data_IF_901063390641
#
_entry.id   IF_901063390641
#
_cell.length_a   1.000
_cell.length_b   1.000
_cell.length_c   1.000
_cell.angle_alpha   90.00
_cell.angle_beta   90.00
_cell.angle_gamma   90.00
#
_symmetry.space_group_name_H-M   'P 1'
#
loop_
_entity.id
_entity.type
_entity.pdbx_description
1 polymer ?
#
# COMPACT_ATOMS: atom_id res chain seq x y z
N UNK A 1 -18.83 -0.63 -21.23
CA UNK A 1 -17.93 -1.15 -20.56
C UNK A 1 -17.71 -2.89 -20.86
N UNK A 2 -18.69 -3.34 -19.96
CA UNK A 2 -18.59 -4.92 -20.41
C UNK A 2 -18.36 -5.39 -21.66
N UNK A 3 -19.42 -4.57 -22.50
CA UNK A 3 -18.84 -5.07 -24.37
C UNK A 3 -17.11 -4.79 -24.97
N UNK A 4 -16.65 -3.92 -24.20
CA UNK A 4 -15.24 -3.51 -24.41
C UNK A 4 -14.35 -4.71 -23.55
N UNK A 5 -14.96 -4.94 -23.00
CA UNK A 5 -13.82 -6.24 -22.10
C UNK A 5 -15.03 -7.56 -21.53
N UNK A 6 -14.75 -8.51 -21.96
CA UNK A 6 -15.65 -10.09 -21.07
C UNK A 6 -14.67 -10.25 -19.82
N UNK A 7 -13.78 -9.89 -19.36
CA UNK A 7 -13.49 -10.11 -18.02
C UNK A 7 -13.76 -8.71 -17.02
N UNK A 8 -14.46 -8.11 -17.43
CA UNK A 8 -15.47 -6.78 -16.82
C UNK A 8 -15.98 -7.83 -15.61
N UNK A 9 -15.91 -7.03 -14.50
CA UNK A 9 -16.63 -7.69 -13.38
C UNK A 9 -17.64 -6.35 -12.63
N UNK A 10 -18.90 -7.15 -12.52
CA UNK A 10 -19.78 -6.04 -11.87
C UNK A 10 -20.66 -6.53 -11.14
N UNK A 11 -21.78 -5.83 -9.87
CA UNK A 11 -22.47 -6.36 -9.90
C UNK A 11 -23.63 -5.42 -8.94
N UNK A 12 -25.10 -5.54 -9.40
CA UNK A 12 -25.75 -4.53 -8.89
C UNK A 12 -26.44 -5.16 -7.69
N UNK A 13 -26.91 -4.22 -6.96
CA UNK A 13 -27.95 -4.40 -5.89
C UNK A 13 -29.12 -3.34 -6.15
N UNK A 14 -30.51 -4.09 -5.74
CA UNK A 14 -31.94 -3.29 -6.27
C UNK A 14 -32.58 -3.48 -5.06
N UNK A 15 -33.32 -2.43 -4.72
CA UNK A 15 -34.50 -2.40 -3.32
C UNK A 15 -35.49 -3.39 -4.55
N UNK A 16 -36.70 -3.24 -3.65
CA UNK A 16 -38.00 -4.26 -3.92
C UNK A 16 -38.93 -3.62 -4.93
N UNK A 17 -38.35 -2.33 -5.13
CA UNK A 17 -38.62 -1.12 -6.61
C UNK A 17 -38.08 -1.09 -7.41
N UNK A 18 -36.87 -2.13 -7.41
CA UNK A 18 -36.25 -2.03 -9.03
C UNK A 18 -35.19 -0.54 -9.15
N UNK A 19 -35.20 0.10 -8.10
CA UNK A 19 -33.99 0.92 -7.95
C UNK A 19 -32.68 0.76 -8.06
N UNK A 20 -31.80 1.00 -8.12
CA UNK A 20 -30.44 0.75 -8.23
C UNK A 20 -30.19 0.93 -6.50
N UNK A 21 -29.83 0.44 -5.56
CA UNK A 21 -28.95 1.25 -4.22
C UNK A 21 -27.52 0.65 -4.47
N UNK A 22 -27.02 -0.36 -5.02
CA UNK A 22 -25.31 -0.44 -4.98
C UNK A 22 -24.83 -0.98 -6.09
N UNK A 23 -24.17 -0.67 -6.45
CA UNK A 23 -23.31 -1.33 -7.79
C UNK A 23 -21.83 -1.29 -7.47
N UNK A 24 -21.01 -2.20 -7.89
CA UNK A 24 -19.71 -2.66 -7.78
C UNK A 24 -19.14 -2.78 -9.48
N UNK A 25 -17.95 -2.95 -9.51
CA UNK A 25 -17.44 -2.83 -10.94
C UNK A 25 -16.08 -2.62 -10.07
N UNK A 26 -15.08 -3.64 -11.42
CA UNK A 26 -13.64 -3.73 -11.60
C UNK A 26 -13.33 -4.12 -13.17
N UNK A 27 -12.54 -4.00 -13.97
CA UNK A 27 -12.21 -4.58 -14.82
C UNK A 27 -10.84 -5.13 -14.90
N UNK A 28 -10.41 -5.95 -15.79
CA UNK A 28 -9.65 -6.94 -16.01
C UNK A 28 -8.53 -6.13 -15.70
N UNK A 29 -7.82 -5.46 -15.58
CA UNK A 29 -6.76 -4.34 -15.33
C UNK A 29 -6.12 -4.27 -13.78
N UNK A 30 -7.29 -3.90 -13.36
CA UNK A 30 -7.88 -3.60 -12.32
C UNK A 30 -7.95 -4.52 -11.17
N UNK A 31 -8.40 -6.12 -11.84
CA UNK A 31 -8.07 -7.81 -10.96
C UNK A 31 -7.02 -7.86 -10.76
N UNK A 32 -6.18 -8.39 -12.32
CA UNK A 32 -4.99 -8.55 -12.59
C UNK A 32 -3.88 -7.42 -11.56
N UNK A 33 -4.03 -6.63 -11.27
CA UNK A 33 -3.12 -5.51 -10.26
C UNK A 33 -3.17 -6.10 -8.99
N UNK A 34 -4.38 -6.30 -8.85
CA UNK A 34 -5.07 -6.88 -7.25
C UNK A 34 -4.07 -7.80 -6.98
N UNK A 35 -3.63 -9.12 -7.45
CA UNK A 35 -2.68 -10.15 -7.52
C UNK A 35 -1.22 -9.31 -6.79
N UNK A 36 -0.92 -8.54 -7.52
CA UNK A 36 0.15 -7.39 -7.09
C UNK A 36 0.18 -6.78 -5.96
N UNK A 37 -0.92 -6.17 -5.84
CA UNK A 37 -0.95 -5.22 -5.41
C UNK A 37 -1.67 -4.78 -4.63
N UNK A 38 -2.94 -5.90 -4.17
CA UNK A 38 -4.42 -5.84 -3.21
C UNK A 38 -4.34 -6.42 -1.95
N UNK A 39 -2.29 -6.58 -1.76
CA UNK A 39 -1.84 -7.07 -0.31
C UNK A 39 -2.10 -5.21 0.85
N UNK A 40 -2.26 -4.67 0.31
CA UNK A 40 -2.39 -3.63 1.69
C UNK A 40 -3.66 -2.21 0.32
N UNK A 41 -4.78 -2.27 1.00
CA UNK A 41 -6.11 -1.79 0.35
C UNK A 41 -6.54 -0.24 0.97
N UNK A 42 -6.28 0.34 0.54
CA UNK A 42 -7.19 1.54 1.01
C UNK A 42 -8.51 1.69 0.47
N UNK A 43 -9.74 1.65 1.35
CA UNK A 43 -10.77 1.96 1.09
C UNK A 43 -11.71 3.56 1.28
N UNK A 44 -11.96 4.38 0.90
CA UNK A 44 -12.77 5.80 1.61
C UNK A 44 -14.29 5.74 0.78
N UNK A 45 -14.98 6.14 1.39
CA UNK A 45 -15.97 6.96 0.64
C UNK A 45 -16.70 8.20 0.28
N UNK A 46 -15.69 8.87 1.07
CA UNK A 46 -15.47 10.24 1.43
C UNK A 46 -15.00 10.78 0.26
N UNK A 47 -14.82 11.11 -0.87
CA UNK A 47 -14.17 11.15 -2.28
C UNK A 47 -15.69 12.25 -2.73
N UNK A 48 -16.45 11.52 -3.16
CA UNK A 48 -17.44 12.63 -3.94
C UNK A 48 -18.96 11.38 -3.88
N UNK A 49 -19.97 12.57 -3.32
CA UNK A 49 -21.44 12.28 -3.80
C UNK A 49 -21.50 12.76 -4.89
N UNK A 50 -21.85 12.06 -5.88
CA UNK A 50 -22.81 12.63 -7.02
C UNK A 50 -23.97 13.13 -6.83
N UNK A 51 -24.99 13.69 -7.70
CA UNK A 51 -26.50 14.57 -8.08
C UNK A 51 -27.03 13.62 -7.66
N UNK A 52 -27.20 12.55 -7.37
CA UNK A 52 -27.73 11.59 -6.51
C UNK A 52 -27.37 11.29 -5.13
N UNK A 53 -26.71 11.75 -4.75
CA UNK A 53 -26.24 11.72 -2.97
C UNK A 53 -25.34 10.05 -3.21
N UNK A 54 -25.25 9.71 -4.06
CA UNK A 54 -24.64 8.11 -3.52
C UNK A 54 -22.87 7.92 -4.14
N UNK A 55 -22.34 7.87 -2.38
CA UNK A 55 -21.17 8.17 -2.71
C UNK A 55 -20.33 6.99 -3.10
N UNK A 56 -19.37 7.42 -3.54
CA UNK A 56 -18.02 6.66 -4.91
C UNK A 56 -17.30 6.03 -3.82
N UNK A 57 -17.27 5.43 -3.66
CA UNK A 57 -16.52 4.04 -3.15
C UNK A 57 -14.97 2.97 -3.53
N UNK A 58 -14.14 3.62 -3.49
CA UNK A 58 -12.83 3.28 -4.49
C UNK A 58 -11.87 2.33 -4.04
N UNK A 59 -11.63 0.68 -4.13
CA UNK A 59 -10.40 0.43 -3.71
C UNK A 59 -9.19 0.45 -4.31
N UNK A 60 -8.40 0.82 -3.62
CA UNK A 60 -7.16 1.69 -3.67
C UNK A 60 -5.65 0.90 -3.33
N UNK A 61 -4.84 0.17 -4.12
CA UNK A 61 -4.11 -0.19 -3.70
C UNK A 61 -2.41 0.77 -4.34
N UNK A 62 -1.66 0.18 -4.18
CA UNK A 62 -0.30 1.17 -3.90
C UNK A 62 0.59 0.20 -5.24
N UNK A 63 0.92 0.74 -6.39
CA UNK A 63 1.86 0.20 -7.39
C UNK A 63 3.42 0.27 -6.79
N UNK A 64 4.36 -0.71 -7.31
CA UNK A 64 5.62 -0.85 -7.51
C UNK A 64 6.51 0.31 -7.74
N UNK A 65 5.67 1.88 -7.54
CA UNK A 65 6.16 2.85 -8.01
C UNK A 65 6.13 3.92 -6.90
N UNK A 66 5.05 3.60 -5.72
CA UNK A 66 4.71 3.75 -4.88
C UNK A 66 3.43 4.75 -4.75
N UNK A 67 3.15 4.49 -6.26
CA UNK A 67 1.81 5.54 -6.95
C UNK A 67 0.37 4.74 -6.55
N UNK A 68 -0.79 5.14 -6.85
CA UNK A 68 -2.09 4.76 -6.24
C UNK A 68 -2.74 4.37 -7.64
N UNK A 69 -3.08 3.10 -7.04
CA UNK A 69 -3.38 2.63 -8.39
C UNK A 69 -4.43 1.81 -7.98
N UNK A 70 -6.11 2.14 -8.93
CA UNK A 70 -7.32 1.82 -8.46
C UNK A 70 -7.37 0.33 -8.67
N UNK A 71 -8.13 -0.69 -7.93
CA UNK A 71 -8.33 -2.13 -7.90
C UNK A 71 -10.19 -2.44 -8.16
N UNK A 72 -10.33 -1.52 -7.79
CA UNK A 72 -11.99 -1.64 -8.10
C UNK A 72 -12.87 -0.71 -6.90
N UNK A 73 -14.16 -0.52 -8.10
CA UNK A 73 -15.00 0.55 -7.48
C UNK A 73 -16.24 0.25 -6.70
N UNK A 74 -16.76 1.14 -5.83
CA UNK A 74 -18.51 0.77 -5.85
C UNK A 74 -19.04 1.97 -5.62
N UNK A 75 -20.42 2.09 -5.99
CA UNK A 75 -21.10 3.67 -5.98
C UNK A 75 -21.97 2.77 -4.79
N UNK A 76 -22.81 3.20 -3.53
CA UNK A 76 -23.76 3.01 -2.67
C UNK A 76 -24.50 3.94 -2.51
N UNK A 77 -25.96 3.64 -1.97
CA UNK A 77 -27.04 4.55 -1.83
C UNK A 77 -26.67 4.73 -0.20
N UNK A 78 -26.45 4.02 0.77
CA UNK A 78 -26.23 4.29 2.17
C UNK A 78 -25.06 3.68 2.20
N UNK A 79 -24.62 4.22 3.65
CA UNK A 79 -23.30 4.39 4.17
C UNK A 79 -23.42 3.44 5.86
N UNK A 80 -24.32 2.32 5.10
CA UNK A 80 -24.47 1.34 6.50
C UNK A 80 -23.71 0.40 6.63
N UNK A 81 -23.85 -0.68 7.31
CA UNK A 81 -22.88 -2.13 7.94
C UNK A 81 -23.30 -3.13 6.35
N UNK A 82 -24.90 -3.10 6.03
CA UNK A 82 -25.09 -4.00 5.27
C UNK A 82 -24.88 -3.71 3.66
N UNK A 83 -24.82 -2.55 3.26
CA UNK A 83 -24.17 -1.87 2.01
C UNK A 83 -22.64 -2.26 1.80
N UNK A 84 -21.75 -1.93 2.92
CA UNK A 84 -20.67 -2.30 2.86
C UNK A 84 -20.27 -3.66 2.79
N UNK A 85 -21.12 -4.18 3.59
CA UNK A 85 -21.08 -6.09 3.90
C UNK A 85 -21.28 -6.69 2.37
N UNK A 86 -22.10 -6.34 1.73
CA UNK A 86 -22.72 -6.64 0.30
C UNK A 86 -21.67 -6.45 -0.97
N UNK A 87 -20.98 -4.65 -1.11
CA UNK A 87 -19.87 -4.10 -1.76
C UNK A 87 -18.74 -5.32 -1.08
N UNK A 88 -18.07 -5.41 0.36
CA UNK A 88 -17.21 -6.08 0.64
C UNK A 88 -17.16 -7.51 0.03
N UNK A 89 -18.65 -8.27 -0.16
CA UNK A 89 -18.68 -9.34 -0.55
C UNK A 89 -18.82 -9.92 -2.04
N UNK A 90 -18.90 -8.71 -2.90
CA UNK A 90 -18.78 -8.49 -4.10
C UNK A 90 -17.10 -8.21 -4.64
N UNK A 91 -16.74 -7.26 -4.04
CA UNK A 91 -14.99 -7.21 -3.75
C UNK A 91 -14.22 -8.52 -3.24
N UNK A 92 -14.75 -9.54 -2.71
CA UNK A 92 -14.25 -10.64 -2.43
C UNK A 92 -13.94 -11.32 -3.15
N UNK A 93 -15.61 -11.86 -4.14
CA UNK A 93 -15.74 -12.57 -5.14
C UNK A 93 -15.28 -12.50 -6.20
N UNK A 94 -14.94 -11.13 -6.79
CA UNK A 94 -14.51 -10.18 -8.08
C UNK A 94 -12.78 -10.66 -8.06
N UNK A 95 -12.10 -10.96 -6.73
CA UNK A 95 -11.01 -10.92 -6.32
C UNK A 95 -9.97 -12.66 -6.12
N UNK A 96 -10.98 -13.52 -6.72
CA UNK A 96 -11.41 -14.82 -6.35
C UNK A 96 -11.02 -14.94 -5.03
N UNK A 97 -11.91 -14.69 -4.37
CA UNK A 97 -11.81 -15.37 -3.07
C UNK A 97 -10.49 -15.03 -1.61
N UNK A 98 -9.89 -14.10 -2.61
CA UNK A 98 -8.67 -14.05 -1.64
C UNK A 98 -8.89 -12.04 -0.91
N UNK A 99 -9.06 -12.10 0.18
CA UNK A 99 -8.85 -11.26 1.10
C UNK A 99 -7.54 -10.36 0.87
N UNK A 100 -7.95 -9.26 0.84
CA UNK A 100 -6.25 -8.15 1.41
C UNK A 100 -5.73 -8.49 2.79
N UNK A 101 -4.37 -8.37 2.60
CA UNK A 101 -4.08 -8.89 4.20
C UNK A 101 -3.83 -7.51 5.51
N UNK A 102 -4.02 -6.24 4.52
CA UNK A 102 -4.45 -5.01 5.50
C UNK A 102 -5.49 -4.21 4.76
N UNK A 103 -6.37 -3.67 5.49
CA UNK A 103 -7.27 -2.71 4.61
C UNK A 103 -6.92 -1.30 6.11
N UNK A 104 -7.13 -0.62 5.04
CA UNK A 104 -6.99 1.02 5.63
C UNK A 104 -8.44 1.88 5.15
N UNK A 105 -8.82 2.46 6.58
CA UNK A 105 -10.55 3.33 6.03
C UNK A 105 -10.80 4.81 6.44
N UNK A 106 -11.53 5.30 6.69
CA UNK A 106 -12.05 6.28 7.27
C UNK A 106 -12.31 5.79 8.37
N UNK A 107 -12.21 6.37 9.83
CA UNK A 107 -12.82 5.91 10.93
C UNK A 107 -14.58 6.20 10.98
N UNK A 108 -15.13 4.72 10.61
CA UNK A 108 -16.43 4.74 10.37
C UNK A 108 -16.79 3.17 10.77
N UNK A 109 -17.64 3.43 12.01
CA UNK A 109 -18.62 1.75 12.06
C UNK A 109 -18.93 1.24 11.57
N UNK A 110 -19.50 1.26 10.51
CA UNK A 110 -20.21 0.77 9.61
C UNK A 110 -18.96 -0.36 8.69
N UNK A 111 -18.22 0.30 8.37
CA UNK A 111 -17.25 -0.22 7.81
C UNK A 111 -15.83 -1.06 8.32
N UNK A 112 -15.90 -0.72 10.00
CA UNK A 112 -15.73 -1.52 10.92
C UNK A 112 -16.18 -2.95 11.18
N UNK A 113 -17.54 -3.32 11.41
CA UNK A 113 -18.11 -4.06 11.50
C UNK A 113 -18.43 -4.86 10.11
N UNK A 114 -18.65 -4.47 8.48
CA UNK A 114 -17.95 -5.09 7.57
C UNK A 114 -17.06 -5.99 7.08
N UNK A 115 -16.19 -5.24 7.53
CA UNK A 115 -14.77 -5.80 7.36
C UNK A 115 -14.71 -6.78 8.55
N UNK A 116 -15.06 -7.00 9.50
CA UNK A 116 -15.21 -8.15 10.61
C UNK A 116 -15.81 -9.10 10.63
N UNK A 117 -16.69 -9.30 9.53
CA UNK A 117 -17.62 -9.96 9.28
C UNK A 117 -16.87 -10.52 7.27
N UNK A 118 -17.14 -9.70 6.99
CA UNK A 118 -16.33 -10.31 5.58
C UNK A 118 -15.06 -10.66 5.50
N UNK A 119 -13.93 -9.98 5.88
CA UNK A 119 -12.59 -10.20 6.07
C UNK A 119 -11.82 -10.37 7.22
N UNK A 120 -12.87 -11.60 8.08
CA UNK A 120 -12.17 -11.84 9.58
C UNK A 120 -10.45 -11.97 9.85
N UNK A 121 -9.71 -11.97 8.71
CA UNK A 121 -8.44 -12.29 8.90
C UNK A 121 -7.22 -11.08 8.51
N UNK A 122 -8.17 -9.75 7.98
CA UNK A 122 -7.25 -9.03 7.81
C UNK A 122 -7.16 -7.70 8.55
N UNK A 123 -6.01 -7.15 8.58
CA UNK A 123 -5.50 -6.24 9.45
C UNK A 123 -6.28 -5.22 9.06
N UNK A 124 -7.19 -4.47 10.05
CA UNK A 124 -7.96 -3.72 9.76
C UNK A 124 -7.21 -2.20 11.05
N UNK A 125 -7.34 -0.91 10.01
CA UNK A 125 -6.87 0.48 10.84
C UNK A 125 -7.16 1.62 10.30
N UNK A 126 -7.32 2.78 10.67
CA UNK A 126 -7.92 3.76 10.64
C UNK A 126 -7.37 4.88 9.86
N UNK A 127 -7.58 5.52 8.70
CA UNK A 127 -6.28 6.71 8.14
C UNK A 127 -6.34 7.85 8.88
N UNK A 128 -4.64 7.56 9.43
CA UNK A 128 -4.39 8.85 10.51
C UNK A 128 -4.81 9.88 9.77
N UNK A 129 -4.74 10.17 8.26
CA UNK A 129 -5.15 11.34 7.86
C UNK A 129 -6.47 11.71 7.80
N UNK A 130 -7.44 11.05 8.11
CA UNK A 130 -8.62 11.62 8.02
C UNK A 130 -9.26 12.11 9.59
N UNK A 131 -8.18 11.28 10.77
CA UNK A 131 -8.29 11.79 12.35
C UNK A 131 -7.39 13.00 11.84
N UNK A 132 -6.28 13.24 11.18
CA UNK A 132 -6.04 14.27 11.74
C UNK A 132 -6.30 15.42 11.11
N UNK A 133 -7.47 15.43 10.09
CA UNK A 133 -8.36 16.49 9.03
C UNK A 133 -9.37 16.97 10.49
N UNK A 134 -9.73 15.83 11.16
CA UNK A 134 -10.78 16.14 12.42
C UNK A 134 -10.06 17.44 13.52
N UNK A 135 -8.67 17.07 13.56
CA UNK A 135 -8.23 18.12 14.42
C UNK A 135 -8.54 20.04 14.51
N UNK A 136 -8.21 20.31 13.47
CA UNK A 136 -8.81 21.85 13.23
C UNK A 136 -10.27 21.96 13.66
N UNK A 137 -11.69 21.06 13.54
CA UNK A 137 -12.66 20.86 13.08
C UNK A 137 -12.99 20.75 15.13
N UNK A 138 -12.00 19.80 15.78
CA UNK A 138 -12.43 19.80 17.28
C UNK A 138 -12.04 20.64 18.39
N UNK A 139 -10.99 21.49 17.63
CA UNK A 139 -10.12 22.19 18.67
C UNK A 139 -10.02 23.55 18.25
N UNK A 140 -10.68 24.40 16.91
CA UNK A 140 -10.19 25.26 16.63
C UNK A 140 -10.93 27.02 17.73
N UNK A 141 -12.08 25.71 18.52
CA UNK A 141 -12.73 27.16 19.59
C UNK A 141 -11.95 26.94 20.76
N UNK A 142 -10.61 26.29 20.76
CA UNK A 142 -9.82 26.56 21.76
C UNK A 142 -8.86 27.56 21.97
N UNK A 143 -8.39 28.51 23.30
CA UNK A 143 -8.20 29.62 23.15
C UNK A 143 -6.37 29.28 22.27
N UNK A 144 -5.79 28.24 23.02
CA UNK A 144 -4.48 27.73 22.68
C UNK A 144 -4.69 26.96 21.83
N UNK A 145 -5.39 26.52 20.65
CA UNK A 145 -5.27 25.98 19.43
C UNK A 145 -3.74 25.68 18.54
N UNK A 146 -3.17 26.48 18.51
CA UNK A 146 -1.99 26.23 17.71
C UNK A 146 -1.13 25.31 19.05
N UNK A 147 -0.96 25.50 20.26
CA UNK A 147 0.05 24.76 20.89
C UNK A 147 -0.87 23.40 20.94
N UNK A 148 -1.96 23.43 21.23
CA UNK A 148 -2.61 21.97 21.43
C UNK A 148 -2.82 20.74 19.95
N UNK A 149 -2.37 22.10 18.64
CA UNK A 149 -1.99 21.14 17.46
C UNK A 149 -0.85 20.66 17.26
N UNK A 150 -0.22 21.33 18.13
CA UNK A 150 1.79 21.34 17.96
C UNK A 150 2.14 19.99 18.58
N UNK A 151 1.59 19.80 20.05
CA UNK A 151 1.27 18.80 20.52
C UNK A 151 1.29 17.53 20.11
N UNK A 152 -0.46 17.64 19.74
CA UNK A 152 -1.11 16.41 18.91
C UNK A 152 -0.17 15.80 18.09
N UNK A 153 0.81 16.80 17.29
CA UNK A 153 1.62 16.05 16.29
C UNK A 153 2.79 15.61 16.92
N UNK A 154 3.15 16.13 17.52
CA UNK A 154 4.13 15.52 18.29
C UNK A 154 3.70 14.17 18.80
N UNK A 155 3.08 14.02 19.86
CA UNK A 155 2.61 12.95 20.58
C UNK A 155 2.72 11.73 19.29
N UNK A 156 1.77 11.67 18.46
CA UNK A 156 0.88 10.85 17.28
C UNK A 156 2.69 10.31 16.43
N UNK A 157 3.30 11.54 16.06
CA UNK A 157 4.64 11.58 14.96
C UNK A 157 5.68 10.80 15.96
N UNK A 158 5.96 11.20 16.52
CA UNK A 158 7.07 11.63 17.52
C UNK A 158 7.73 10.59 18.52
N UNK A 159 6.58 10.32 19.04
CA UNK A 159 6.41 8.31 19.70
C UNK A 159 7.40 7.43 19.21
N UNK A 160 7.99 6.58 19.58
CA UNK A 160 9.09 5.98 19.34
C UNK A 160 8.24 4.31 19.40
N UNK A 161 7.55 4.43 20.69
CA UNK A 161 7.01 3.26 21.02
C UNK A 161 5.96 3.44 21.70
N UNK A 162 5.04 2.51 22.21
CA UNK A 162 4.08 2.75 23.48
C UNK A 162 3.91 3.67 24.18
N UNK A 163 4.83 3.16 25.30
CA UNK A 163 5.55 4.10 26.62
C UNK A 163 5.54 5.22 26.12
N UNK A 164 6.65 5.74 24.75
CA UNK A 164 6.56 7.32 24.57
C UNK A 164 4.93 7.96 24.54
N UNK A 165 4.31 6.84 23.67
CA UNK A 165 2.90 7.40 23.28
C UNK A 165 2.08 7.76 24.47
N UNK A 166 1.98 6.75 25.33
CA UNK A 166 0.96 6.66 26.80
C UNK A 166 1.53 7.71 27.81
N UNK A 167 2.49 8.24 27.85
CA UNK A 167 3.44 9.32 28.41
C UNK A 167 3.07 10.46 27.78
N UNK A 168 3.24 10.65 26.41
CA UNK A 168 3.51 11.74 25.78
C UNK A 168 1.14 11.92 25.82
N UNK A 169 0.97 11.28 25.53
CA UNK A 169 -0.54 11.15 25.13
C UNK A 169 -1.31 11.73 26.85
N UNK A 170 -0.97 11.32 27.75
CA UNK A 170 -1.15 11.82 29.27
C UNK A 170 -0.64 13.22 29.28
N UNK A 171 0.52 13.64 29.37
CA UNK A 171 0.78 15.06 29.26
C UNK A 171 0.31 15.89 28.67
N UNK A 172 0.02 15.44 27.10
CA UNK A 172 -0.74 16.57 26.37
C UNK A 172 -1.86 16.79 26.98
N UNK A 173 -2.81 15.71 27.40
CA UNK A 173 -4.20 15.93 28.24
C UNK A 173 -4.13 16.65 29.42
N UNK A 174 -3.01 16.62 29.96
CA UNK A 174 -3.13 17.47 31.55
C UNK A 174 -2.63 18.91 31.15
N UNK A 175 -1.85 19.30 30.10
CA UNK A 175 -1.56 20.08 30.03
C UNK A 175 -2.57 21.44 29.42
N UNK A 176 -3.22 20.88 28.31
CA UNK A 176 -4.38 21.43 27.81
C UNK A 176 -6.01 21.48 28.56
N UNK A 177 -5.93 21.02 29.48
CA UNK A 177 -7.01 20.62 30.05
C UNK A 177 -8.12 19.78 29.82
N UNK A 178 -7.70 19.15 28.85
CA UNK A 178 -8.46 17.79 27.43
C UNK A 178 -8.68 16.59 28.56
N UNK A 179 -8.24 15.70 29.75
CA UNK A 179 -9.01 14.54 30.42
C UNK A 179 -10.10 14.63 30.21
N UNK A 180 -11.52 15.46 30.19
CA UNK A 180 -12.61 14.59 29.91
C UNK A 180 -12.95 15.11 28.78
N UNK A 181 -12.57 14.94 27.58
CA UNK A 181 -12.55 15.39 26.12
C UNK A 181 -13.32 13.67 25.31
N UNK A 182 -14.64 13.93 25.32
CA UNK A 182 -15.01 12.20 25.17
C UNK A 182 -14.30 12.08 23.73
N UNK A 183 -14.10 12.95 22.64
CA UNK A 183 -13.55 12.97 21.21
C UNK A 183 -12.15 12.17 21.53
N UNK A 184 -11.20 12.67 22.21
CA UNK A 184 -9.80 12.09 22.29
C UNK A 184 -10.31 10.93 23.36
N UNK A 185 -11.08 10.20 24.55
CA UNK A 185 -11.30 9.73 25.01
C UNK A 185 -11.44 8.32 24.07
N UNK A 186 -12.66 8.61 23.44
CA UNK A 186 -12.75 7.72 22.21
C UNK A 186 -11.46 7.17 21.37
N UNK A 187 -11.07 7.96 21.08
CA UNK A 187 -10.23 8.07 19.88
C UNK A 187 -8.77 7.14 20.55
N UNK A 188 -8.16 7.54 21.80
CA UNK A 188 -7.48 6.42 23.05
C UNK A 188 -7.81 4.99 22.70
N UNK A 189 -9.32 4.89 22.95
CA UNK A 189 -9.53 3.57 23.27
C UNK A 189 -8.93 2.35 21.79
N UNK A 190 -8.94 3.22 20.69
CA UNK A 190 -9.28 3.26 19.41
C UNK A 190 -7.42 2.95 19.07
N UNK A 191 -6.47 3.63 19.98
CA UNK A 191 -5.44 3.95 19.87
C UNK A 191 -4.46 2.77 18.56
N UNK A 192 -4.83 1.47 19.18
CA UNK A 192 -4.11 0.70 18.49
C UNK A 192 -4.44 0.56 16.83
N UNK A 193 -5.48 1.14 16.53
CA UNK A 193 -6.28 1.26 14.80
C UNK A 193 -5.47 2.11 14.11
N UNK A 194 -4.77 3.25 14.81
CA UNK A 194 -4.62 4.38 14.31
C UNK A 194 -2.77 5.00 14.68
N UNK A 195 -2.79 4.73 15.74
CA UNK A 195 -1.21 5.02 16.30
C UNK A 195 -0.36 4.81 15.50
N UNK A 196 0.78 5.34 14.85
CA UNK A 196 2.02 4.73 14.15
C UNK A 196 2.58 3.63 14.88
N UNK A 197 3.04 3.76 16.14
CA UNK A 197 3.87 3.11 16.86
C UNK A 197 3.16 1.87 17.37
N UNK A 198 2.42 1.58 17.51
CA UNK A 198 1.08 0.57 17.49
C UNK A 198 0.87 -0.32 16.15
N UNK A 199 1.06 0.23 14.90
CA UNK A 199 1.38 0.07 13.63
C UNK A 199 2.43 -0.28 12.98
N UNK A 200 3.45 -0.44 12.98
CA UNK A 200 4.80 -0.42 12.43
C UNK A 200 5.14 -1.88 12.16
N UNK A 201 4.72 -2.45 13.25
CA UNK A 201 5.03 -4.17 13.20
C UNK A 201 4.03 -4.75 12.18
N UNK A 202 3.26 -4.05 10.97
CA UNK A 202 3.27 -4.54 9.89
C UNK A 202 3.51 -3.95 8.49
N UNK A 203 3.28 -4.85 7.53
CA UNK A 203 3.75 -4.13 6.42
C UNK A 203 2.02 -3.25 5.59
N UNK A 204 2.24 -2.19 5.31
CA UNK A 204 1.27 -1.21 5.11
C UNK A 204 1.80 -0.43 3.99
N UNK A 205 2.77 -1.15 3.21
CA UNK A 205 3.51 0.31 1.69
C UNK A 205 3.14 1.24 1.39
N UNK A 206 3.71 1.88 2.94
CA UNK A 206 4.00 3.16 3.27
C UNK A 206 2.56 3.93 3.12
N UNK A 207 1.64 2.87 3.15
CA UNK A 207 0.74 4.12 3.14
C UNK A 207 -0.01 4.75 4.66
N UNK A 208 0.79 5.17 5.82
CA UNK A 208 0.33 6.10 6.79
C UNK A 208 0.54 7.44 6.89
N UNK A 209 1.51 7.62 5.67
CA UNK A 209 1.40 8.98 5.72
C UNK A 209 0.50 10.01 4.96
N UNK A 210 0.53 11.46 5.69
CA UNK A 210 -0.28 12.03 5.05
C UNK A 210 -0.38 12.24 3.91
N UNK A 211 0.22 11.96 2.98
CA UNK A 211 -0.11 12.26 1.33
C UNK A 211 -1.18 11.03 0.52
N UNK A 212 -1.33 10.35 1.32
CA UNK A 212 -2.19 9.21 0.44
C UNK A 212 -3.93 9.86 0.27
N UNK A 213 -4.60 10.07 1.70
CA UNK A 213 -5.76 10.12 0.91
C UNK A 213 -5.85 11.83 0.09
N UNK A 214 -4.77 12.64 0.16
CA UNK A 214 -4.22 13.70 -1.08
C UNK A 214 -4.46 13.18 -2.03
N UNK A 215 -3.61 12.09 -1.96
CA UNK A 215 -3.50 11.09 -3.21
C UNK A 215 -4.70 10.50 -4.05
N UNK A 216 -5.74 10.07 -3.66
CA UNK A 216 -7.26 9.98 -3.93
C UNK A 216 -8.12 11.18 -4.27
N UNK A 217 -7.97 12.08 -3.59
CA UNK A 217 -8.35 13.54 -4.17
C UNK A 217 -7.75 14.18 -5.19
N UNK A 218 -6.46 13.57 -5.02
CA UNK A 218 -5.61 14.23 -6.43
C UNK A 218 -5.43 13.26 -7.53
N UNK A 219 -6.47 11.60 -7.20
CA UNK A 219 -6.06 10.63 -8.20
C UNK A 219 -7.58 11.11 -9.60
N UNK A 220 -8.42 11.81 -8.91
CA UNK A 220 -9.60 11.73 -9.79
C UNK A 220 -9.86 13.40 -9.53
N UNK A 221 -9.25 14.53 -9.34
CA UNK A 221 -9.31 15.48 -9.03
C UNK A 221 -8.84 16.20 -10.71
N UNK A 222 -9.89 17.53 -10.68
CA UNK A 222 -9.94 17.55 -12.01
C UNK A 222 -10.77 16.82 -13.37
N UNK A 223 -11.27 15.65 -12.74
CA UNK A 223 -11.92 14.47 -12.94
C UNK A 223 -13.26 14.96 -13.07
N UNK A 224 -13.43 14.52 -11.78
CA UNK A 224 -15.23 14.48 -11.11
C UNK A 224 -14.97 15.16 -10.17
N UNK A 225 -16.20 15.85 -9.82
CA UNK A 225 -17.33 16.73 -8.83
C UNK A 225 -18.32 16.29 -8.66
N UNK A 226 -18.57 17.34 -7.20
CA UNK A 226 -20.04 16.88 -7.11
C UNK A 226 -21.51 17.31 -7.80
N UNK A 227 -20.81 18.03 -9.29
CA UNK A 227 -22.01 18.04 -10.07
C UNK A 227 -21.72 17.35 -10.89
N UNK A 228 -21.41 16.30 -11.46
CA UNK A 228 -20.82 15.24 -12.27
C UNK A 228 -21.86 14.42 -11.97
N UNK A 229 -22.73 14.32 -13.37
CA UNK A 229 -23.56 13.11 -13.46
C UNK A 229 -22.98 11.85 -13.99
N UNK A 230 -23.79 11.10 -13.64
CA UNK A 230 -23.61 9.38 -13.71
C UNK A 230 -23.40 8.94 -14.95
N UNK A 231 -23.95 9.34 -15.75
CA UNK A 231 -23.19 9.22 -17.55
C UNK A 231 -21.88 10.36 -17.88
N UNK A 232 -21.68 11.62 -17.54
CA UNK A 232 -20.15 12.03 -17.41
C UNK A 232 -19.52 11.24 -16.41
N UNK A 233 -19.77 11.20 -14.98
CA UNK A 233 -18.82 10.16 -14.19
C UNK A 233 -18.18 8.70 -15.16
N UNK A 234 -18.80 7.82 -15.67
CA UNK A 234 -18.23 6.74 -16.70
C UNK A 234 -16.79 7.73 -17.66
N UNK A 235 -17.14 8.65 -18.19
CA UNK A 235 -16.15 8.79 -19.12
C UNK A 235 -15.06 9.55 -18.47
N UNK A 236 -15.54 10.34 -17.74
CA UNK A 236 -14.02 10.95 -16.46
C UNK A 236 -13.42 9.92 -15.97
N UNK A 237 -14.31 8.91 -15.47
CA UNK A 237 -13.72 7.98 -14.40
C UNK A 237 -12.59 6.89 -15.40
N UNK A 238 -12.81 6.72 -16.95
CA UNK A 238 -11.85 6.01 -17.89
C UNK A 238 -10.94 7.29 -17.91
N UNK A 239 -11.10 7.91 -18.05
CA UNK A 239 -10.09 8.85 -18.40
C UNK A 239 -9.11 9.29 -17.97
N UNK A 240 -9.06 9.33 -16.20
CA UNK A 240 -8.50 9.47 -15.04
C UNK A 240 -7.65 8.15 -15.10
N UNK A 241 -8.15 6.80 -15.47
CA UNK A 241 -7.77 5.56 -15.44
C UNK A 241 -6.51 5.45 -16.21
N UNK A 242 -6.86 6.26 -17.94
CA UNK A 242 -6.53 6.39 -18.77
C UNK A 242 -4.55 7.50 -18.70
N UNK A 243 -5.03 8.15 -17.73
CA UNK A 243 -4.23 9.13 -17.72
C UNK A 243 -2.89 8.47 -16.57
N UNK A 244 -3.37 7.69 -15.09
CA UNK A 244 -2.66 7.02 -14.63
C UNK A 244 -2.16 5.88 -15.23
N UNK A 245 -2.72 4.92 -15.98
CA UNK A 245 -2.29 4.11 -16.74
C UNK A 245 -1.08 4.16 -17.41
N UNK A 246 -1.02 5.87 -18.21
CA UNK A 246 -0.01 6.08 -18.83
C UNK A 246 1.13 6.49 -18.46
N UNK A 247 1.35 7.45 -17.31
CA UNK A 247 1.75 7.76 -15.94
C UNK A 247 2.54 6.89 -15.38
N UNK A 248 1.98 5.74 -15.22
CA UNK A 248 3.11 4.57 -14.87
C UNK A 248 3.98 3.92 -16.34
N UNK A 249 3.24 3.67 -16.96
CA UNK A 249 3.98 3.20 -18.17
C UNK A 249 5.30 4.13 -18.86
N UNK A 250 5.21 5.39 -18.43
CA UNK A 250 6.51 6.22 -18.64
C UNK A 250 7.35 5.84 -17.31
N UNK A 251 6.91 6.04 -16.26
CA UNK A 251 7.69 5.99 -15.01
C UNK A 251 8.28 4.66 -15.29
N UNK A 252 7.66 3.19 -15.81
CA UNK A 252 8.29 2.06 -15.85
C UNK A 252 9.26 2.41 -17.02
N UNK A 253 9.35 2.95 -18.00
CA UNK A 253 10.18 3.33 -19.72
C UNK A 253 11.35 3.80 -18.47
N UNK A 254 10.98 4.70 -18.04
CA UNK A 254 12.57 5.73 -17.47
C UNK A 254 13.19 4.80 -16.37
N UNK A 255 12.50 3.82 -15.14
CA UNK A 255 12.82 3.24 -14.75
C UNK A 255 14.02 2.30 -15.12
N UNK A 256 13.57 1.72 -15.87
CA UNK A 256 14.48 0.36 -17.25
C UNK A 256 15.07 0.98 -17.79
N UNK A 257 14.81 1.76 -19.04
CA UNK A 257 16.39 2.68 -19.67
C UNK A 257 17.17 3.53 -18.90
N UNK A 258 16.65 4.18 -18.08
CA UNK A 258 17.69 5.48 -17.70
C UNK A 258 17.92 4.97 -16.22
N UNK A 259 18.66 5.85 -15.60
CA UNK A 259 20.09 5.06 -14.49
C UNK A 259 19.89 6.48 -13.55
N UNK A 260 19.28 6.31 -12.14
CA UNK A 260 19.81 7.41 -11.16
C UNK A 260 20.92 7.15 -10.64
N UNK A 261 21.79 8.07 -10.20
CA UNK A 261 23.30 7.76 -10.07
C UNK A 261 23.30 7.28 -8.22
N UNK A 262 24.10 6.28 -8.13
CA UNK A 262 24.48 6.36 -6.47
C UNK A 262 24.75 7.31 -5.50
N UNK A 263 24.97 7.96 -4.56
CA UNK A 263 25.24 9.06 -4.15
C UNK A 263 26.59 8.62 -3.20
N UNK A 264 26.70 7.16 -2.98
CA UNK A 264 27.44 6.94 -2.52
C UNK A 264 28.44 5.72 -3.20
N UNK A 265 29.19 5.21 -2.66
CA UNK A 265 29.85 3.94 -3.31
C UNK A 265 29.97 2.18 -2.55
N UNK A 266 28.45 2.76 -1.58
CA UNK A 266 27.96 1.63 -1.13
C UNK A 266 27.71 0.01 -2.19
N UNK A 267 28.14 -0.63 -1.89
CA UNK A 267 27.26 -2.01 -3.14
C UNK A 267 26.49 -2.11 -2.58
N UNK A 268 25.47 -1.95 -1.40
CA UNK A 268 24.52 -2.19 -0.93
C UNK A 268 23.80 -1.03 -1.82
N UNK A 269 23.83 0.33 -1.85
CA UNK A 269 23.24 1.11 -2.53
C UNK A 269 22.96 0.76 -4.13
N UNK A 270 24.45 0.09 -4.43
CA UNK A 270 24.25 -0.20 -6.25
C UNK A 270 23.10 -1.32 -6.10
N UNK A 271 22.84 -2.13 -5.41
CA UNK A 271 22.22 -3.61 -5.43
C UNK A 271 20.62 -2.96 -5.54
N UNK A 272 20.46 -1.70 -4.53
CA UNK A 272 18.98 -1.00 -4.58
C UNK A 272 19.01 -0.74 -5.87
N UNK A 273 20.17 -0.03 -6.58
CA UNK A 273 19.56 0.68 -8.09
C UNK A 273 19.46 -0.26 -8.68
N UNK A 274 20.29 -1.13 -8.96
CA UNK A 274 19.64 -1.95 -10.12
C UNK A 274 18.37 -2.82 -10.14
N UNK A 275 18.12 -3.00 -8.58
CA UNK A 275 16.52 -4.11 -8.39
C UNK A 275 15.55 -3.05 -8.39
N UNK A 276 14.91 -1.66 -7.72
CA UNK A 276 14.27 -1.18 -7.46
C UNK A 276 13.53 -0.09 -8.88
N UNK A 277 12.41 0.28 -8.50
CA UNK A 277 12.06 1.57 -9.75
C UNK A 277 13.38 2.65 -8.81
N UNK A 278 12.86 3.64 -9.78
CA UNK A 278 13.71 4.93 -9.80
C UNK A 278 12.99 5.71 -8.01
N UNK A 279 11.47 5.75 -8.36
CA UNK A 279 10.78 6.26 -6.93
C UNK A 279 11.02 5.42 -5.49
N UNK A 280 11.67 3.84 -5.62
CA UNK A 280 11.98 3.69 -4.54
C UNK A 280 13.10 3.53 -4.38
N UNK A 281 13.82 3.29 -5.25
CA UNK A 281 15.40 3.65 -4.99
C UNK A 281 15.47 5.24 -4.41
N UNK A 282 14.87 6.12 -4.70
CA UNK A 282 15.17 7.55 -3.97
C UNK A 282 14.66 7.12 -2.84
N UNK A 283 13.74 6.80 -2.19
CA UNK A 283 13.61 5.81 -0.71
C UNK A 283 14.93 5.74 0.09
N UNK A 284 15.15 4.53 -0.55
CA UNK A 284 16.65 4.08 -0.07
C UNK A 284 17.72 5.42 0.14
N UNK A 285 18.00 6.19 -0.89
CA UNK A 285 18.99 6.92 -0.87
C UNK A 285 18.64 8.04 -0.02
N UNK A 286 17.63 8.37 0.54
CA UNK A 286 17.21 9.17 1.70
C UNK A 286 17.64 8.66 2.83
N UNK A 287 17.49 7.11 3.03
CA UNK A 287 17.59 6.70 4.32
C UNK A 287 19.90 6.60 4.07
N UNK A 288 20.03 6.41 2.76
CA UNK A 288 21.60 6.43 2.97
C UNK A 288 22.00 7.72 3.16
N UNK A 289 21.82 9.00 3.20
CA UNK A 289 21.59 10.11 3.37
C UNK A 289 21.45 10.52 4.74
N UNK A 290 20.48 10.07 5.29
CA UNK A 290 20.09 10.22 6.70
C UNK A 290 20.81 9.44 7.55
N UNK A 291 21.52 8.40 7.60
CA UNK A 291 22.43 8.05 7.98
C UNK A 291 23.75 8.72 8.33
N UNK A 292 23.84 9.81 8.20
CA UNK A 292 24.79 10.75 8.39
C UNK A 292 24.63 11.31 9.77
N UNK A 293 23.32 11.66 10.39
CA UNK A 293 22.67 11.75 11.63
C UNK A 293 22.82 11.10 12.52
N UNK A 294 23.24 9.43 11.85
CA UNK A 294 23.04 8.47 13.27
C UNK A 294 24.31 7.67 13.61
N UNK A 295 24.53 7.82 15.10
CA UNK A 295 25.84 7.31 15.48
C UNK A 295 26.05 6.16 16.54
N UNK A 296 26.85 5.20 16.32
CA UNK A 296 26.62 4.02 17.18
C UNK A 296 27.28 4.64 18.90
N UNK A 297 25.98 4.33 19.82
CA UNK A 297 26.75 4.80 21.14
C UNK A 297 27.00 3.40 22.22
N UNK A 298 27.35 2.03 21.62
CA UNK A 298 26.79 0.67 22.46
C UNK A 298 26.69 -0.36 21.50
N UNK A 299 27.59 -1.33 21.67
CA UNK A 299 27.29 -2.53 21.19
C UNK A 299 27.78 -3.79 22.16
N UNK A 300 26.49 -4.27 22.33
CA UNK A 300 26.74 -5.74 23.63
C UNK A 300 26.91 -7.17 22.33
N UNK A 301 27.43 -7.74 22.54
CA UNK A 301 28.08 -8.81 21.64
C UNK A 301 27.07 -9.74 22.33
N UNK A 302 26.07 -10.76 21.96
CA UNK A 302 25.08 -11.54 22.93
C UNK A 302 25.95 -12.85 21.82
N UNK A 303 25.95 -13.93 22.20
CA UNK A 303 26.52 -15.15 21.78
C UNK A 303 25.66 -15.58 20.16
N UNK A 304 24.80 -15.18 19.64
CA UNK A 304 24.19 -15.39 18.02
C UNK A 304 24.16 -14.27 17.56
N UNK A 305 23.72 -12.83 18.39
CA UNK A 305 23.34 -12.03 18.00
C UNK A 305 24.29 -10.42 18.56
N UNK A 306 24.35 -9.30 17.72
CA UNK A 306 25.27 -7.78 18.05
C UNK A 306 23.95 -7.24 18.27
N UNK A 307 23.86 -6.65 19.23
CA UNK A 307 22.64 -5.58 19.60
C UNK A 307 23.80 -4.03 19.84
N UNK A 308 23.16 -2.90 18.56
CA UNK A 308 24.00 -2.10 18.69
C UNK A 308 22.86 -0.72 19.23
N UNK A 309 23.41 0.05 20.05
CA UNK A 309 22.77 1.46 20.22
C UNK A 309 22.98 2.14 19.45
N UNK A 310 21.81 3.10 18.52
CA UNK A 310 22.19 3.75 17.36
C UNK A 310 21.33 4.98 18.19
N UNK A 311 22.06 6.17 18.50
CA UNK A 311 21.79 7.94 18.33
C UNK A 311 21.17 8.05 17.09
N UNK A 312 19.99 8.75 16.87
CA UNK A 312 20.03 9.53 16.19
C UNK A 312 19.64 11.28 16.61
N UNK A 313 20.62 11.69 15.82
CA UNK A 313 20.01 13.34 16.04
C UNK A 313 19.00 14.05 14.92
N UNK A 314 18.22 14.10 15.95
CA UNK A 314 16.74 14.84 15.24
C UNK A 314 16.64 16.08 15.27
N UNK A 315 16.13 17.02 14.21
CA UNK A 315 16.10 18.40 14.52
C UNK A 315 14.36 18.75 14.60
N UNK A 316 14.06 19.45 15.81
CA UNK A 316 12.54 19.61 15.41
C UNK A 316 12.39 20.91 15.93
N UNK A 317 11.89 21.88 15.12
CA UNK A 317 11.99 23.49 15.80
C UNK A 317 13.17 23.97 16.57
N UNK A 318 14.12 23.73 15.52
CA UNK A 318 15.02 24.00 15.93
C UNK A 318 16.17 23.92 16.78
N UNK A 319 15.28 22.95 17.75
CA UNK A 319 16.37 22.41 18.67
C UNK A 319 16.35 20.86 18.24
N UNK A 320 17.63 20.55 18.97
CA UNK A 320 18.33 19.15 18.68
C UNK A 320 17.92 18.06 19.39
N UNK A 321 17.31 16.92 19.36
CA UNK A 321 16.94 15.66 20.35
C UNK A 321 16.92 14.64 19.86
N UNK A 322 17.92 14.10 20.72
CA UNK A 322 18.60 12.89 20.41
C UNK A 322 17.37 11.56 20.27
N UNK A 323 17.51 10.64 19.32
CA UNK A 323 16.24 9.28 19.24
C UNK A 323 17.41 8.36 19.56
N UNK A 324 16.96 7.38 20.02
CA UNK A 324 17.72 6.12 20.10
C UNK A 324 16.96 4.91 19.98
N UNK A 325 18.01 3.94 18.94
CA UNK A 325 17.39 2.99 18.50
C UNK A 325 17.79 1.73 18.66
N UNK A 326 17.31 0.05 18.80
CA UNK A 326 18.01 -0.95 18.59
C UNK A 326 18.27 -1.44 17.46
N UNK A 327 18.67 -1.97 17.49
CA UNK A 327 19.48 -2.79 16.17
C UNK A 327 19.98 -4.25 16.21
N UNK A 328 19.57 -5.32 16.36
CA UNK A 328 20.06 -6.76 16.18
C UNK A 328 20.51 -6.85 14.63
N UNK A 329 22.06 -7.69 14.58
CA UNK A 329 22.39 -8.27 13.60
C UNK A 329 22.75 -9.42 14.03
N UNK A 330 22.78 -10.45 12.98
CA UNK A 330 22.88 -12.03 13.10
C UNK A 330 24.60 -11.77 11.94
N UNK A 331 25.99 -12.34 12.61
CA UNK A 331 27.12 -12.14 11.56
C UNK A 331 26.65 -13.26 10.65
N UNK A 332 25.86 -14.20 10.88
CA UNK A 332 26.42 -15.65 10.01
C UNK A 332 25.20 -16.09 9.19
N UNK A 333 24.05 -15.14 9.50
CA UNK A 333 22.92 -14.70 8.48
C UNK A 333 23.07 -13.29 7.77
N UNK A 334 23.83 -12.67 7.66
CA UNK A 334 23.36 -11.15 8.03
C UNK A 334 22.05 -10.61 7.88
N UNK A 335 21.17 -11.25 8.81
CA UNK A 335 19.76 -10.65 9.05
C UNK A 335 19.82 -9.58 9.96
N UNK A 336 19.24 -8.58 9.76
CA UNK A 336 19.34 -7.39 10.48
C UNK A 336 17.65 -6.88 10.69
N UNK A 337 17.21 -6.62 12.66
CA UNK A 337 15.84 -6.07 13.08
C UNK A 337 16.67 -5.29 13.50
N UNK A 338 15.25 -3.64 13.09
CA UNK A 338 15.88 -2.62 14.01
C UNK A 338 14.85 -2.03 14.94
N UNK A 339 14.31 -1.17 15.88
CA UNK A 339 13.35 -1.01 16.74
C UNK A 339 12.93 0.02 16.12
N UNK A 340 13.25 1.09 15.26
CA UNK A 340 12.55 1.56 14.18
C UNK A 340 11.13 1.07 13.30
N UNK A 341 11.50 -0.28 12.98
CA UNK A 341 10.39 -0.60 12.10
C UNK A 341 10.16 -0.23 10.76
N UNK A 342 11.19 0.28 10.18
CA UNK A 342 10.68 0.59 8.97
C UNK A 342 10.67 -0.17 7.87
N UNK A 343 11.30 -1.11 7.66
CA UNK A 343 11.44 -2.29 7.10
C UNK A 343 10.16 -2.74 7.16
N UNK A 344 9.63 -3.25 7.77
CA UNK A 344 8.65 -4.11 8.15
C UNK A 344 6.96 -3.23 8.06
N UNK A 345 7.33 -1.94 8.08
CA UNK A 345 6.15 -1.13 7.58
C UNK A 345 6.30 -0.67 6.19
N UNK A 346 7.30 -0.19 5.89
CA UNK A 346 7.49 0.15 4.22
C UNK A 346 7.83 -0.71 3.58
N UNK A 347 9.25 -1.74 3.62
CA UNK A 347 9.94 -2.67 3.25
C UNK A 347 10.89 -1.80 2.42
N UNK A 348 11.19 -0.99 3.37
CA UNK A 348 12.66 0.01 2.82
C UNK A 348 13.62 -0.27 4.30
N UNK A 349 14.90 -0.35 3.72
CA UNK A 349 15.85 -0.84 4.97
C UNK A 349 16.22 0.88 5.63
N UNK A 350 16.52 1.01 6.98
CA UNK A 350 16.09 2.33 7.37
C UNK A 350 18.21 2.60 7.48
N UNK A 351 17.82 3.97 8.13
CA UNK A 351 19.55 4.21 8.01
C UNK A 351 20.38 3.82 9.40
N UNK A 352 19.41 3.38 10.33
CA UNK A 352 20.06 2.64 11.39
C UNK A 352 20.54 1.41 11.36
N UNK A 353 19.72 0.45 10.49
CA UNK A 353 19.97 -0.58 9.73
C UNK A 353 21.80 -0.47 8.54
N UNK A 354 21.41 0.52 7.93
CA UNK A 354 22.50 1.20 6.69
C UNK A 354 23.57 1.24 7.24
N UNK A 355 23.37 1.95 8.80
CA UNK A 355 24.62 2.08 9.69
C UNK A 355 25.47 0.62 10.30
N UNK A 356 24.65 0.38 10.83
CA UNK A 356 24.92 -1.55 11.23
C UNK A 356 25.46 -2.01 10.14
N UNK A 357 25.11 -2.46 9.11
CA UNK A 357 25.62 -3.03 7.78
C UNK A 357 26.72 -2.67 7.17
N UNK A 358 27.70 -1.08 7.26
CA UNK A 358 28.14 -0.86 6.93
C UNK A 358 29.59 -0.81 8.14
N UNK A 359 29.09 -0.77 9.33
CA UNK A 359 30.24 -1.12 10.55
C UNK A 359 30.64 -2.69 10.22
N UNK A 360 29.94 -3.59 10.44
CA UNK A 360 30.04 -4.74 10.12
C UNK A 360 30.49 -5.65 8.43
N UNK A 361 30.89 -4.44 8.16
CA UNK A 361 31.58 -4.93 6.14
C UNK A 361 30.74 -5.52 5.40
N UNK A 362 29.24 -5.65 5.33
CA UNK A 362 28.27 -6.11 4.85
C UNK A 362 27.87 -5.43 3.29
N UNK A 363 29.23 -6.29 2.29
CA UNK A 363 28.30 -5.56 0.91
C UNK A 363 27.02 -5.96 0.33
N UNK A 364 26.36 -6.55 0.64
CA UNK A 364 25.16 -7.24 0.03
C UNK A 364 24.25 -7.54 1.24
N UNK A 365 22.71 -7.20 0.66
CA UNK A 365 22.04 -7.53 1.98
C UNK A 365 21.29 -8.72 1.30
N UNK A 366 21.12 -9.87 2.08
CA UNK A 366 20.19 -10.64 1.92
C UNK A 366 18.84 -10.46 0.66
N UNK A 367 18.52 -11.51 -0.01
CA UNK A 367 17.22 -11.32 -0.69
C UNK A 367 16.05 -10.82 0.00
N UNK A 368 15.87 -11.36 1.07
CA UNK A 368 14.66 -10.89 1.51
C UNK A 368 14.19 -9.71 2.13
N UNK A 369 15.78 -9.06 2.31
CA UNK A 369 15.23 -7.07 1.97
C UNK A 369 15.22 -6.47 0.48
N UNK A 370 15.62 -6.85 0.01
CA UNK A 370 14.98 -6.69 -1.62
C UNK A 370 13.77 -7.66 -2.01
N UNK A 371 12.59 -5.78 -1.50
CA UNK A 371 11.70 -6.74 -2.07
C UNK A 371 10.82 -6.77 -3.15
N UNK A 372 10.44 -7.91 -3.80
CA UNK A 372 10.09 -8.26 -5.42
C UNK A 372 8.66 -6.76 -5.50
N UNK A 373 8.24 -6.56 -4.62
CA UNK A 373 7.09 -5.81 -4.85
C UNK A 373 7.53 -4.21 -5.16
N UNK A 374 9.16 -4.03 -5.11
CA UNK A 374 9.56 -2.44 -5.26
C UNK A 374 10.46 -2.42 -6.46
N UNK A 375 10.50 -3.63 -7.04
CA UNK A 375 11.86 -4.06 -8.17
C UNK A 375 10.93 -3.54 -9.58
N UNK A 376 11.85 -3.02 -10.11
CA UNK A 376 11.42 -2.82 -11.56
C UNK A 376 11.30 -3.94 -12.70
N UNK A 377 12.26 -5.03 -11.90
CA UNK A 377 12.79 -6.21 -13.09
C UNK A 377 11.69 -7.38 -13.16
N UNK A 378 10.24 -6.99 -13.33
CA UNK A 378 9.24 -7.84 -12.55
C UNK A 378 8.26 -7.53 -14.07
N UNK A 379 7.79 -8.92 -14.26
CA UNK A 379 7.03 -8.21 -15.71
C UNK A 379 5.80 -8.42 -15.10
N UNK A 380 4.56 -7.65 -14.80
CA UNK A 380 3.27 -7.73 -14.21
C UNK A 380 2.60 -7.82 -15.38
N UNK A 381 1.55 -8.48 -14.84
CA UNK A 381 0.33 -8.98 -15.66
C UNK A 381 -0.77 -8.00 -16.10
N UNK A 382 -0.86 -7.39 -15.37
CA UNK A 382 -2.03 -6.33 -15.68
C UNK A 382 -1.44 -5.16 -16.77
N UNK A 383 -0.06 -5.18 -17.00
CA UNK A 383 0.31 -4.18 -18.25
C UNK A 383 -0.16 -4.32 -19.44
N UNK A 384 0.24 -6.08 -19.36
CA UNK A 384 -0.34 -6.96 -21.01
C UNK A 384 -1.89 -7.17 -21.36
N UNK A 385 -2.52 -6.68 -20.22
CA UNK A 385 -4.05 -6.57 -20.16
C UNK A 385 -4.62 -5.46 -20.72
N UNK A 386 -5.67 -5.82 -21.95
CA UNK A 386 -6.43 -4.30 -22.63
C UNK A 386 -7.60 -3.67 -21.90
N UNK A 387 -7.11 -2.91 -20.95
CA UNK A 387 -8.20 -2.50 -20.94
C UNK A 387 -9.10 -0.99 -21.87
N UNK A 388 -10.67 -0.77 -21.76
CA UNK A 388 -11.35 0.24 -22.64
C UNK A 388 -10.69 1.10 -22.61
N UNK A 389 -9.89 2.44 -21.63
CA UNK A 389 -9.45 3.14 -21.89
C UNK A 389 -7.94 2.92 -22.25
N UNK A 390 -7.32 2.14 -22.78
CA UNK A 390 -5.89 2.13 -23.62
C UNK A 390 -5.48 2.15 -24.69
N UNK A 391 -5.68 3.83 -24.84
CA UNK A 391 -5.29 4.10 -25.97
C UNK A 391 -4.10 3.28 -26.85
N UNK A 392 -3.25 2.14 -26.57
CA UNK A 392 -2.40 1.34 -26.93
C UNK A 392 -3.45 0.35 -28.21
N UNK A 393 -4.46 0.83 -29.04
CA UNK A 393 -4.24 -0.24 -30.04
C UNK A 393 -3.46 -1.05 -30.72
N UNK A 394 -2.31 -0.19 -30.66
CA UNK A 394 -1.06 -1.40 -31.36
C UNK A 394 0.07 -1.63 -30.65
N UNK A 395 0.23 -1.34 -29.24
CA UNK A 395 1.35 -2.32 -28.35
C UNK A 395 1.51 -3.37 -29.11
N UNK A 396 3.01 -3.80 -29.55
CA UNK A 396 3.18 -5.17 -30.22
C UNK A 396 3.24 -6.10 -29.20
N UNK A 397 3.86 -5.76 -28.01
CA UNK A 397 3.48 -6.82 -26.83
C UNK A 397 2.27 -6.89 -26.50
N UNK A 398 1.19 -6.39 -26.35
CA UNK A 398 -0.06 -6.79 -26.26
C UNK A 398 -0.37 -7.79 -26.79
N UNK A 399 -0.43 -7.07 -28.36
CA UNK A 399 -1.20 -7.90 -29.39
C UNK A 399 -0.41 -9.31 -28.87
N UNK A 400 0.96 -9.58 -29.01
CA UNK A 400 1.63 -10.96 -28.93
C UNK A 400 0.88 -11.67 -27.50
N UNK A 401 0.93 -11.40 -26.53
CA UNK A 401 0.21 -11.71 -25.37
C UNK A 401 -1.25 -12.37 -26.00
N UNK A 402 -2.15 -11.36 -26.03
CA UNK A 402 -3.74 -11.75 -26.44
C UNK A 402 -3.54 -13.15 -27.47
N UNK A 403 -2.54 -13.06 -28.52
CA UNK A 403 -2.38 -14.31 -29.46
C UNK A 403 -1.69 -15.41 -28.71
N UNK A 404 -0.65 -15.29 -28.20
CA UNK A 404 -0.30 -16.40 -27.18
C UNK A 404 -1.15 -17.43 -26.31
N UNK A 405 -1.86 -16.04 -25.47
CA UNK A 405 -3.49 -16.61 -24.71
C UNK A 405 -4.58 -17.45 -25.56
N UNK A 406 -4.81 -17.41 -26.76
CA UNK A 406 -5.81 -17.33 -27.42
C UNK A 406 -5.31 -19.31 -27.66
N UNK A 407 -3.74 -18.89 -28.17
CA UNK A 407 -3.15 -20.43 -29.03
C UNK A 407 -3.23 -21.32 -27.35
N UNK A 408 -2.96 -20.96 -26.84
CA UNK A 408 -2.76 -21.79 -25.00
C UNK A 408 -4.43 -22.20 -24.90
N UNK A 409 -5.22 -21.34 -24.60
CA UNK A 409 -6.84 -21.63 -24.67
C UNK A 409 -6.70 -22.86 -25.41
N UNK A 410 -6.48 -22.76 -26.65
CA UNK A 410 -7.25 -23.86 -27.97
C UNK A 410 -6.00 -25.69 -27.44
N UNK A 411 -4.79 -24.88 -27.19
CA UNK A 411 -4.06 -26.74 -26.59
C UNK A 411 -4.91 -26.83 -25.72
N UNK A 412 -5.20 -26.08 -24.46
CA UNK A 412 -6.06 -26.75 -23.31
C UNK A 412 -7.00 -27.33 -23.50
N UNK A 413 -7.99 -26.68 -24.31
CA UNK A 413 -9.22 -27.51 -24.51
C UNK A 413 -9.02 -28.73 -25.14
N UNK A 414 -8.19 -28.84 -26.28
CA UNK A 414 -7.94 -30.12 -26.76
C UNK A 414 -7.00 -31.20 -25.84
N UNK A 415 -6.14 -30.67 -25.12
CA UNK A 415 -5.25 -31.54 -24.17
C UNK A 415 -6.37 -32.05 -22.87
N UNK A 416 -7.62 -31.34 -22.86
CA UNK A 416 -8.18 -31.93 -21.41
C UNK A 416 -9.34 -33.09 -21.82
N UNK A 417 -9.28 -33.15 -23.15
CA UNK A 417 -10.27 -34.82 -23.26
C UNK A 417 -9.78 -35.89 -23.08
N UNK A 418 -8.34 -35.97 -22.58
CA UNK A 418 -7.48 -37.02 -21.86
C UNK A 418 -6.35 -36.84 -21.09
N UNK A 419 -6.41 -37.90 -20.05
CA UNK A 419 -5.69 -37.58 -19.27
C UNK A 419 -3.99 -37.59 -19.90
N UNK A 420 -3.67 -38.05 -20.87
CA UNK A 420 -2.78 -38.28 -21.15
C UNK A 420 -2.12 -37.23 -22.10
N UNK A 421 -3.26 -36.60 -23.08
CA UNK A 421 -2.88 -35.40 -23.15
C UNK A 421 -2.73 -34.06 -22.16
N UNK A 422 -3.42 -33.94 -20.70
CA UNK A 422 -3.33 -33.10 -19.94
C UNK A 422 -1.79 -33.08 -19.18
N UNK A 423 -1.52 -34.51 -19.07
CA UNK A 423 -0.20 -34.84 -18.53
C UNK A 423 0.68 -34.23 -19.38
N UNK A 424 0.98 -34.91 -20.40
CA UNK A 424 1.66 -34.45 -21.61
C UNK A 424 2.36 -32.67 -21.21
N UNK A 425 0.88 -32.05 -21.64
CA UNK A 425 0.85 -30.61 -21.80
C UNK A 425 1.25 -30.11 -20.18
N UNK A 426 1.17 -30.95 -19.13
CA UNK A 426 1.35 -30.09 -18.02
C UNK A 426 3.14 -30.16 -18.22
N UNK A 427 3.59 -31.40 -18.23
CA UNK A 427 5.45 -31.42 -18.44
C UNK A 427 6.03 -30.11 -19.30
N UNK A 428 5.35 -30.16 -20.51
CA UNK A 428 5.81 -29.55 -21.63
C UNK A 428 5.62 -27.91 -20.74
N UNK A 429 4.48 -27.35 -20.18
CA UNK A 429 4.57 -26.56 -19.44
C UNK A 429 5.65 -25.82 -18.31
N UNK A 430 5.94 -27.19 -17.32
CA UNK A 430 7.35 -26.97 -16.75
C UNK A 430 8.40 -26.87 -17.23
N UNK A 431 8.23 -27.82 -18.36
CA UNK A 431 9.97 -27.34 -18.88
C UNK A 431 9.96 -26.03 -19.53
N UNK A 432 8.59 -25.72 -20.47
CA UNK A 432 8.96 -23.97 -20.62
C UNK A 432 8.95 -22.88 -19.90
N UNK A 433 8.68 -23.30 -18.62
CA UNK A 433 8.73 -21.99 -17.50
C UNK A 433 9.62 -22.25 -16.53
N UNK A 434 10.54 -23.45 -17.02
CA UNK A 434 12.48 -23.53 -16.54
C UNK A 434 12.48 -22.98 -17.63
N UNK A 435 12.31 -23.12 -19.18
CA UNK A 435 13.41 -22.35 -20.38
C UNK A 435 13.34 -20.78 -20.19
N UNK A 436 12.12 -20.02 -19.67
CA UNK A 436 11.85 -18.52 -19.82
C UNK A 436 11.84 -18.52 -18.18
N UNK A 437 12.34 -18.94 -16.91
CA UNK A 437 12.90 -18.62 -16.18
C UNK A 437 11.52 -17.99 -14.97
N UNK A 438 10.30 -18.61 -15.30
CA UNK A 438 9.06 -18.85 -14.11
C UNK A 438 9.37 -19.89 -13.51
N UNK A 439 9.78 -18.97 -11.90
CA UNK A 439 9.87 -20.29 -10.64
C UNK A 439 9.00 -20.44 -10.26
N UNK A 440 8.54 -21.35 -9.79
CA UNK A 440 7.57 -22.10 -9.16
C UNK A 440 6.90 -21.05 -7.80
N UNK A 441 7.88 -20.36 -7.42
CA UNK A 441 7.70 -19.68 -6.07
C UNK A 441 6.83 -18.44 -5.56
N UNK A 442 5.68 -18.88 -6.73
CA UNK A 442 4.41 -18.12 -5.79
C UNK A 442 4.01 -17.04 -4.47
N UNK A 443 5.43 -17.15 -3.39
CA UNK A 443 5.03 -16.03 -2.48
C UNK A 443 5.81 -14.98 -2.82
N UNK A 444 4.92 -14.11 -2.84
CA UNK A 444 5.09 -12.91 -2.18
C UNK A 444 5.96 -12.90 -1.44
N UNK A 445 7.50 -12.48 -0.80
CA UNK A 445 7.75 -12.60 0.34
C UNK A 445 7.52 -11.07 1.04
N UNK A 446 6.23 -11.39 1.22
CA UNK A 446 5.47 -10.11 2.20
C UNK A 446 6.48 -11.24 3.40
N UNK A 447 7.01 -9.78 4.33
CA UNK A 447 7.41 -10.11 6.02
C UNK A 447 6.29 -11.21 6.96
N UNK A 448 6.63 -12.64 6.60
CA UNK A 448 5.89 -13.80 7.33
C UNK A 448 6.27 -13.55 8.88
N UNK A 449 6.11 -12.76 9.44
CA UNK A 449 6.47 -12.65 10.99
C UNK A 449 6.81 -14.07 11.16
N UNK A 450 7.17 -14.62 12.53
CA UNK A 450 7.21 -15.31 13.52
C UNK A 450 7.00 -15.28 14.57
#
# INVERSE_FOLDING_TARGET
>A
MRDQNNDFFYDIEMDEDNRITNVFWADARSQAACDEFGDVVSFDTTYLTNKYDMPFAPFVGVNHHGQSIILGCGLLSLEDTSSFIWLFKCWLRCMGNKASDSIVTDQCKAMANAIEEVFPKTKHRWCLWHIMKKIPEKFQGYKNYVGIKCDINVVIYESANAIDFESGWKQLLTTHGLENNDWLCNLYEERGKWVPCYLKNHFWAGMSTTQRSEGMNAFFDGFINSTTTLQKFVIQYDNALKVKAQKEIEVDFASLNTIVLCGSQSPIERQFQVEYTHEKFEEVQIEFRSRMNCFIKDTVNECIFNIYTIKEECMWDGKCAPKYYHVEFDPVLKDITCSCLLFEFRGIICRHSLLVLGQEDVHNVPSKYVLRRWSKNIRRKHTLIRAAYSSLQHDPKMQRYQTLCQQFYNLAEAACESDCASDQLEKDLKSLAKKFGLSSSLKNNIPTMR
#
